data_IF_123795483444
#
_entry.id   IF_123795483444
#
_cell.length_a   1.000
_cell.length_b   1.000
_cell.length_c   1.000
_cell.angle_alpha   90.00
_cell.angle_beta   90.00
_cell.angle_gamma   90.00
#
_symmetry.space_group_name_H-M   'P 1'
#
loop_
_entity.id
_entity.type
_entity.pdbx_description
1 polymer ?
#
# COMPACT_ATOMS: atom_id res chain seq x y z
N UNK A 1 -22.74 17.40 -3.22
CA UNK A 1 -21.37 17.43 -4.57
C UNK A 1 -20.86 16.06 -4.50
N UNK A 2 -20.94 15.67 -5.40
CA UNK A 2 -20.01 14.03 -5.76
C UNK A 2 -18.74 14.34 -4.82
N UNK A 3 -18.33 13.46 -4.01
CA UNK A 3 -17.11 13.35 -3.11
C UNK A 3 -16.26 12.67 -4.03
N UNK A 4 -15.03 13.76 -3.98
CA UNK A 4 -14.02 13.40 -5.26
C UNK A 4 -13.36 12.31 -4.84
N UNK A 5 -13.22 11.18 -5.47
CA UNK A 5 -12.50 9.86 -4.99
C UNK A 5 -10.76 10.31 -5.20
N UNK A 6 -9.98 9.85 -3.94
CA UNK A 6 -8.87 10.04 -3.85
C UNK A 6 -7.74 8.77 -3.66
N UNK A 7 -6.73 8.97 -4.59
CA UNK A 7 -5.47 7.82 -4.29
C UNK A 7 -4.15 8.39 -3.71
N UNK A 8 -3.67 7.26 -2.96
CA UNK A 8 -2.34 7.78 -2.22
C UNK A 8 -1.51 6.72 -3.29
N UNK A 9 -0.56 7.08 -3.81
CA UNK A 9 0.41 6.16 -4.36
C UNK A 9 2.02 6.16 -3.24
N UNK A 10 2.47 5.21 -3.00
CA UNK A 10 3.54 5.64 -2.82
C UNK A 10 4.80 4.60 -3.35
N UNK A 11 6.12 5.31 -4.39
CA UNK A 11 6.73 5.21 -4.67
C UNK A 11 8.03 4.80 -3.78
N UNK A 12 8.01 3.24 -3.81
CA UNK A 12 9.45 2.50 -3.10
C UNK A 12 10.54 2.66 -3.64
N UNK A 13 10.23 2.68 -4.95
CA UNK A 13 11.84 2.99 -5.84
C UNK A 13 13.02 4.02 -5.50
N UNK A 14 14.09 4.08 -5.16
CA UNK A 14 15.14 4.75 -5.16
C UNK A 14 15.40 6.22 -6.77
N UNK A 15 14.72 4.99 -7.30
CA UNK A 15 15.15 6.45 -8.78
C UNK A 15 13.71 7.12 -9.00
N UNK A 16 13.61 8.12 -9.15
CA UNK A 16 12.30 8.72 -9.27
C UNK A 16 12.07 8.37 -10.73
N UNK A 17 12.36 8.68 -11.53
CA UNK A 17 12.23 8.18 -13.04
C UNK A 17 12.94 6.97 -13.44
N UNK A 18 12.72 5.66 -12.93
CA UNK A 18 12.68 4.80 -13.06
C UNK A 18 11.43 3.65 -13.71
N UNK A 19 11.80 2.52 -13.89
CA UNK A 19 10.32 1.81 -14.37
C UNK A 19 9.80 1.61 -13.15
N UNK A 20 9.72 1.69 -11.97
CA UNK A 20 8.58 1.67 -11.20
C UNK A 20 7.47 3.15 -10.94
N UNK A 21 8.31 4.30 -11.33
CA UNK A 21 7.34 5.49 -11.88
C UNK A 21 6.87 5.36 -13.11
N UNK A 22 7.17 4.78 -14.15
CA UNK A 22 6.61 4.28 -15.66
C UNK A 22 5.61 3.76 -14.71
N UNK A 23 5.49 2.67 -14.23
CA UNK A 23 4.22 2.11 -13.97
C UNK A 23 3.32 2.65 -12.80
N UNK A 24 3.76 3.26 -12.13
CA UNK A 24 2.22 4.47 -11.52
C UNK A 24 1.72 5.37 -12.39
N UNK A 25 2.48 5.67 -13.97
CA UNK A 25 2.60 6.76 -14.55
C UNK A 25 1.10 5.99 -15.61
N UNK A 26 1.43 4.83 -15.91
CA UNK A 26 -0.08 4.61 -16.56
C UNK A 26 -1.02 4.23 -16.08
N UNK A 27 -0.53 3.84 -14.31
CA UNK A 27 -1.59 4.39 -13.42
C UNK A 27 -2.69 5.69 -13.31
N UNK A 28 -1.85 6.80 -12.96
CA UNK A 28 -2.16 8.05 -12.76
C UNK A 28 -3.19 8.58 -14.33
N UNK A 29 -2.37 8.24 -15.75
CA UNK A 29 -3.13 8.61 -16.14
C UNK A 29 -4.84 8.01 -16.54
N UNK A 30 -5.11 6.80 -16.09
CA UNK A 30 -6.51 6.19 -16.57
C UNK A 30 -6.81 6.77 -15.04
N UNK A 31 -6.16 6.80 -13.82
CA UNK A 31 -6.96 7.61 -12.63
C UNK A 31 -7.71 9.33 -13.42
N UNK A 32 -6.80 9.97 -14.20
CA UNK A 32 -7.06 11.08 -14.32
C UNK A 32 -8.27 11.20 -15.51
N UNK A 33 -8.16 10.33 -16.40
CA UNK A 33 -9.73 9.73 -17.14
C UNK A 33 -10.93 9.53 -16.48
N UNK A 34 -10.33 8.68 -15.45
CA UNK A 34 -11.77 8.79 -14.53
C UNK A 34 -12.22 9.42 -13.42
N UNK A 35 -11.46 10.53 -13.03
CA UNK A 35 -11.83 11.63 -12.86
C UNK A 35 -11.27 11.51 -10.98
N UNK A 36 -10.14 10.83 -10.96
CA UNK A 36 -10.08 10.66 -9.85
C UNK A 36 -8.55 11.36 -9.49
N UNK A 37 -8.54 11.83 -8.01
CA UNK A 37 -7.07 12.26 -8.03
C UNK A 37 -6.36 11.53 -7.46
N UNK A 38 -4.98 12.16 -7.73
CA UNK A 38 -4.04 11.17 -7.61
C UNK A 38 -2.94 11.87 -6.76
N UNK A 39 -2.43 11.48 -5.66
CA UNK A 39 -1.02 11.91 -4.87
C UNK A 39 -0.08 10.97 -4.80
N UNK A 40 1.45 11.17 -5.26
CA UNK A 40 2.15 10.17 -5.68
C UNK A 40 3.21 11.09 -4.63
N UNK A 41 3.66 9.95 -3.77
CA UNK A 41 4.87 9.96 -3.14
C UNK A 41 6.01 9.38 -3.09
N UNK A 42 7.27 9.99 -3.58
CA UNK A 42 8.79 9.20 -3.68
C UNK A 42 9.01 9.34 -2.12
N UNK A 43 9.42 7.64 -2.02
CA UNK A 43 10.24 7.18 -0.84
C UNK A 43 11.36 6.80 -1.15
N UNK A 44 11.74 6.04 -1.81
CA UNK A 44 12.96 5.21 -1.76
C UNK A 44 13.80 5.10 -1.86
N UNK A 45 14.62 6.26 -1.86
CA UNK A 45 15.88 7.06 -1.53
C UNK A 45 15.96 7.67 -0.16
N UNK A 46 15.06 7.95 0.94
CA UNK A 46 15.12 8.18 2.09
C UNK A 46 15.27 7.74 3.01
N UNK A 47 15.96 8.42 4.22
CA UNK A 47 16.62 7.66 5.28
C UNK A 47 15.54 6.92 6.12
N UNK A 48 14.77 5.84 5.89
CA UNK A 48 13.43 5.71 6.55
C UNK A 48 13.83 4.23 7.93
N UNK A 49 13.26 4.28 9.12
CA UNK A 49 13.87 3.70 9.88
C UNK A 49 12.85 2.47 10.11
N UNK A 50 13.08 1.61 10.25
CA UNK A 50 12.01 0.28 10.57
C UNK A 50 11.62 0.76 11.95
N UNK A 51 10.40 0.02 12.39
CA UNK A 51 9.71 -0.23 13.39
C UNK A 51 10.52 -0.85 15.02
N UNK A 52 10.47 -0.28 15.43
CA UNK A 52 11.41 -0.79 16.82
C UNK A 52 10.30 -1.02 18.26
N UNK A 53 9.77 -1.35 17.63
CA UNK A 53 8.16 -2.68 18.59
C UNK A 53 7.85 -1.03 19.98
N UNK A 54 8.13 0.04 20.42
CA UNK A 54 8.50 0.48 21.12
C UNK A 54 6.66 1.50 21.62
N UNK A 55 6.34 0.89 21.24
CA UNK A 55 4.58 1.11 21.13
C UNK A 55 4.47 2.20 22.01
N UNK A 56 4.79 3.61 21.38
CA UNK A 56 4.91 5.09 21.62
C UNK A 56 3.34 5.83 20.93
N UNK A 57 3.20 5.05 19.98
CA UNK A 57 2.16 5.24 19.02
C UNK A 57 0.96 4.75 19.55
N UNK A 58 0.49 3.68 20.58
CA UNK A 58 -0.88 3.58 20.91
C UNK A 58 -0.85 4.70 21.56
N UNK A 59 -0.19 5.32 22.39
CA UNK A 59 -0.29 7.10 23.35
C UNK A 59 -0.58 8.22 22.53
N UNK A 60 0.35 7.61 21.50
CA UNK A 60 0.30 9.68 20.53
C UNK A 60 -0.49 9.55 19.34
N UNK A 61 -1.13 8.39 18.92
CA UNK A 61 -1.67 8.22 17.58
C UNK A 61 -1.17 8.45 16.50
N UNK A 62 0.09 8.52 16.63
CA UNK A 62 1.37 8.70 15.18
C UNK A 62 2.53 8.11 15.77
N UNK A 63 3.49 7.79 14.81
CA UNK A 63 5.33 7.37 14.92
C UNK A 63 5.45 8.09 15.84
N UNK A 64 6.70 7.34 16.78
CA UNK A 64 7.50 8.68 17.76
C UNK A 64 8.23 8.70 16.63
N UNK A 65 8.96 8.35 15.78
CA UNK A 65 9.56 9.10 15.03
C UNK A 65 8.93 10.11 14.22
N UNK A 66 9.46 11.54 14.26
CA UNK A 66 9.53 12.42 13.06
C UNK A 66 9.71 12.44 11.94
N UNK A 67 9.11 11.98 10.77
CA UNK A 67 9.83 11.86 9.61
C UNK A 67 8.65 11.68 8.52
N UNK A 68 8.27 11.28 7.02
CA UNK A 68 7.50 10.98 6.23
C UNK A 68 6.46 10.76 6.24
N UNK A 69 6.97 9.27 7.44
CA UNK A 69 5.66 8.37 7.61
C UNK A 69 4.20 9.01 8.49
N UNK A 70 4.65 9.57 9.51
CA UNK A 70 3.70 10.08 9.66
C UNK A 70 3.10 11.66 8.58
N UNK A 71 3.32 11.71 8.01
CA UNK A 71 3.11 12.81 6.78
C UNK A 71 2.11 11.68 5.74
N UNK A 72 2.44 10.76 5.22
CA UNK A 72 1.66 9.78 4.80
C UNK A 72 0.46 8.94 5.77
N UNK A 73 0.78 9.15 7.35
CA UNK A 73 -0.70 8.18 7.29
C UNK A 73 -1.82 9.53 7.50
N UNK A 74 -1.45 11.10 7.53
CA UNK A 74 -2.31 11.66 7.40
C UNK A 74 -2.89 11.91 5.62
N UNK A 75 -2.12 11.86 4.78
CA UNK A 75 -2.52 12.03 3.18
C UNK A 75 -3.80 10.06 3.41
N UNK A 76 -3.05 9.60 3.45
CA UNK A 76 -3.85 8.15 3.58
C UNK A 76 -5.12 7.89 4.37
N UNK A 77 -5.02 8.44 5.22
CA UNK A 77 -6.74 8.82 6.24
C UNK A 77 -7.25 8.71 4.70
N UNK A 78 -7.09 10.45 4.23
CA UNK A 78 -7.34 11.34 3.71
C UNK A 78 -8.06 10.85 2.02
N UNK A 79 -7.43 9.30 1.88
CA UNK A 79 -7.64 8.65 0.38
C UNK A 79 -8.21 7.40 0.47
N UNK A 80 -9.30 7.36 -0.74
CA UNK A 80 -10.58 6.19 -1.06
C UNK A 80 -9.39 5.11 -1.15
N UNK A 81 -8.27 4.89 -1.51
CA UNK A 81 -7.08 4.02 -2.32
C UNK A 81 -5.84 4.14 -1.82
N UNK A 82 -5.00 3.38 -1.91
CA UNK A 82 -3.90 3.35 -2.10
C UNK A 82 -3.14 2.39 -2.85
N UNK A 83 -1.60 2.29 -3.60
CA UNK A 83 -0.97 2.15 -3.79
C UNK A 83 0.27 1.95 -3.76
N UNK A 84 0.80 0.90 -3.65
CA UNK A 84 2.10 0.85 -2.92
C UNK A 84 3.13 0.12 -4.11
N UNK A 85 4.15 0.69 -4.60
CA UNK A 85 4.79 0.56 -5.65
C UNK A 85 6.65 0.08 -5.48
N UNK A 86 6.63 -1.12 -5.72
CA UNK A 86 8.51 -1.29 -5.48
C UNK A 86 9.24 -2.09 -6.40
N UNK A 87 10.49 -1.72 -6.44
CA UNK A 87 11.58 -2.43 -7.19
C UNK A 87 11.52 -3.90 -6.54
N UNK A 88 12.06 -5.34 -7.11
CA UNK A 88 12.34 -6.36 -6.63
C UNK A 88 13.80 -6.48 -6.22
N UNK A 89 14.20 -6.67 -4.68
CA UNK A 89 15.70 -6.66 -4.62
C UNK A 89 15.29 -8.17 -3.73
N UNK A 90 15.83 -8.91 -4.13
CA UNK A 90 16.22 -10.70 -3.82
C UNK A 90 14.89 -11.31 -3.40
N UNK A 91 14.02 -10.84 -4.54
CA UNK A 91 12.56 -11.32 -4.35
C UNK A 91 11.53 -10.68 -3.37
N UNK A 92 12.23 -9.42 -2.53
CA UNK A 92 11.35 -8.62 -1.77
C UNK A 92 11.44 -7.09 -2.15
N UNK A 93 10.38 -6.73 -1.43
CA UNK A 93 10.48 -5.03 -1.59
C UNK A 93 11.58 -4.40 -1.20
N UNK A 94 11.63 -3.12 -1.62
CA UNK A 94 12.71 -2.47 -1.23
C UNK A 94 12.58 -2.06 0.49
N UNK A 95 13.57 -2.13 1.12
CA UNK A 95 14.01 -2.18 2.74
C UNK A 95 13.18 -0.76 3.06
N UNK A 96 13.69 0.22 2.15
CA UNK A 96 12.58 1.61 2.94
C UNK A 96 11.28 1.82 3.03
N UNK A 97 10.88 0.72 1.47
CA UNK A 97 9.18 0.88 1.58
C UNK A 97 8.44 0.18 3.04
N UNK A 98 9.39 -1.44 3.10
CA UNK A 98 8.75 -2.08 4.15
C UNK A 98 8.69 -1.51 5.27
N UNK A 99 9.99 -0.57 5.88
CA UNK A 99 10.29 0.01 7.17
C UNK A 99 8.90 1.35 6.98
N UNK A 100 8.47 1.64 6.07
CA UNK A 100 7.56 2.75 6.26
C UNK A 100 6.28 1.89 6.16
N UNK A 101 5.99 0.88 5.60
CA UNK A 101 4.77 -0.07 5.77
C UNK A 101 4.54 -0.28 6.96
N UNK A 102 5.48 -1.07 7.43
CA UNK A 102 5.44 -1.62 8.67
C UNK A 102 4.89 -0.41 9.84
N UNK A 103 5.77 0.64 9.54
CA UNK A 103 5.44 1.90 10.73
C UNK A 103 4.05 2.67 10.29
N UNK A 104 3.37 2.54 9.24
CA UNK A 104 2.26 3.30 8.58
C UNK A 104 1.39 2.44 9.04
N UNK A 105 1.31 1.04 8.43
CA UNK A 105 -0.19 0.70 9.31
C UNK A 105 0.06 -0.09 10.63
N UNK A 106 1.08 0.21 11.44
CA UNK A 106 1.16 -0.01 12.83
C UNK A 106 0.81 1.49 13.45
N UNK A 107 1.26 2.31 13.12
CA UNK A 107 1.30 3.30 13.94
C UNK A 107 -0.13 4.55 13.57
N UNK A 108 -1.28 4.19 12.17
CA UNK A 108 -1.79 4.68 12.20
C UNK A 108 -3.27 4.18 12.17
N UNK A 109 -4.10 4.88 13.19
CA UNK A 109 -4.76 4.60 13.73
C UNK A 109 -6.30 4.43 13.26
N UNK A 110 -6.42 4.95 12.20
CA UNK A 110 -7.64 5.31 11.34
C UNK A 110 -8.52 4.42 10.96
N UNK A 111 -9.68 4.18 10.21
CA UNK A 111 -10.35 3.07 9.90
C UNK A 111 -9.88 2.88 8.66
N UNK A 112 -9.07 1.68 8.36
CA UNK A 112 -8.49 1.74 6.76
C UNK A 112 -9.54 0.56 6.00
N UNK A 113 -10.78 0.40 6.87
CA UNK A 113 -12.12 -0.78 6.42
C UNK A 113 -12.75 -0.37 4.44
N UNK A 114 -12.48 -1.02 3.89
CA UNK A 114 -12.96 -1.09 2.58
C UNK A 114 -12.45 0.35 1.78
N UNK A 115 -11.29 0.68 2.13
CA UNK A 115 -9.71 1.71 1.25
C UNK A 115 -9.60 0.47 0.38
N UNK A 116 -9.15 0.78 -0.86
CA UNK A 116 -8.86 -0.39 -1.89
C UNK A 116 -7.66 -0.28 -1.81
N UNK A 117 -6.78 -1.25 -2.02
CA UNK A 117 -5.49 -1.27 -1.64
C UNK A 117 -4.92 -2.12 -2.97
N UNK A 118 -3.90 -1.59 -3.63
CA UNK A 118 -3.24 -1.92 -4.89
C UNK A 118 -1.61 -2.07 -4.86
N UNK A 119 -0.52 -3.16 -4.94
CA UNK A 119 0.34 -2.91 -4.96
C UNK A 119 1.33 -3.42 -6.46
N UNK A 120 1.99 -3.29 -6.72
CA UNK A 120 2.74 -3.04 -8.14
C UNK A 120 4.26 -2.95 -7.94
N UNK A 121 4.57 -4.11 -8.72
CA UNK A 121 6.28 -4.76 -8.65
C UNK A 121 7.01 -3.80 -9.78
N UNK A 122 8.60 -3.79 -9.77
CA UNK A 122 9.16 -3.99 -10.87
C UNK A 122 10.14 -4.96 -10.83
N UNK A 123 10.41 -5.51 -11.85
CA UNK A 123 11.94 -6.56 -11.23
C UNK A 123 12.86 -6.32 -13.27
N UNK A 124 13.71 -7.25 -12.86
CA UNK A 124 14.38 -7.02 -14.79
C UNK A 124 13.81 -8.37 -14.81
N UNK A 125 13.63 -9.32 -13.80
CA UNK A 125 13.11 -11.10 -14.54
C UNK A 125 12.23 -11.58 -13.61
N UNK A 126 13.00 -11.98 -12.17
CA UNK A 126 12.09 -12.79 -11.25
C UNK A 126 12.06 -12.47 -9.98
N UNK A 127 11.22 -13.02 -9.29
CA UNK A 127 11.03 -12.36 -7.77
C UNK A 127 9.45 -11.29 -7.86
N UNK A 128 9.14 -11.15 -8.78
CA UNK A 128 7.99 -10.32 -8.73
C UNK A 128 6.38 -11.28 -8.20
N UNK A 129 6.08 -12.45 -8.56
CA UNK A 129 5.40 -12.92 -7.20
C UNK A 129 5.85 -13.08 -5.85
N UNK A 130 6.49 -13.20 -5.43
CA UNK A 130 6.53 -13.15 -3.89
C UNK A 130 6.38 -11.78 -3.16
N UNK A 131 6.89 -10.96 -4.05
CA UNK A 131 7.21 -9.28 -3.64
C UNK A 131 5.79 -8.70 -3.64
N UNK A 132 5.23 -9.42 -4.70
CA UNK A 132 3.73 -8.57 -4.50
C UNK A 132 2.86 -9.27 -3.27
N UNK A 133 2.95 -10.26 -3.18
CA UNK A 133 2.39 -11.44 -1.95
C UNK A 133 2.75 -11.11 -0.92
N UNK A 134 4.03 -10.42 -0.42
CA UNK A 134 4.32 -9.52 0.22
C UNK A 134 3.89 -8.00 0.54
N UNK A 135 3.75 -7.45 -0.36
CA UNK A 135 3.05 -5.61 -0.34
C UNK A 135 1.69 -6.25 0.18
N UNK A 136 1.09 -7.68 -0.51
CA UNK A 136 -0.50 -7.29 -0.37
C UNK A 136 -1.41 -7.58 1.39
N UNK A 137 -0.41 -7.94 1.64
CA UNK A 137 -0.65 -8.44 3.44
C UNK A 137 -0.61 -7.47 3.74
N UNK A 138 -0.36 -6.21 3.68
CA UNK A 138 -0.51 -4.99 4.42
C UNK A 138 -1.58 -4.84 4.26
N UNK A 139 -2.63 -5.00 2.90
CA UNK A 139 -4.01 -4.73 2.91
C UNK A 139 -4.80 -5.74 3.08
N UNK A 140 -4.33 -7.01 2.85
CA UNK A 140 -5.63 -7.83 3.29
C UNK A 140 -5.64 -7.69 5.24
N UNK A 141 -4.69 -8.03 6.03
CA UNK A 141 -4.74 -7.79 7.43
C UNK A 141 -5.32 -6.51 8.01
N UNK A 142 -6.04 -5.45 6.92
CA UNK A 142 -6.43 -4.02 7.14
C UNK A 142 -8.09 -4.13 7.05
N UNK A 143 -8.58 -4.93 6.67
CA UNK A 143 -9.92 -5.14 6.05
C UNK A 143 -10.01 -4.33 4.63
N UNK A 144 -9.12 -4.32 3.75
CA UNK A 144 -8.90 -3.40 2.94
C UNK A 144 -8.94 -4.22 1.47
N UNK A 145 -9.82 -4.32 0.34
CA UNK A 145 -10.06 -5.15 -0.67
C UNK A 145 -8.77 -4.78 -1.87
N UNK A 146 -8.22 -5.62 -2.42
CA UNK A 146 -6.84 -5.73 -2.94
C UNK A 146 -7.95 -5.77 -4.52
N UNK A 147 -7.25 -4.51 -5.02
CA UNK A 147 -7.56 -4.57 -6.65
C UNK A 147 -6.37 -5.75 -7.49
N UNK A 148 -7.33 -6.30 -8.44
CA UNK A 148 -6.66 -7.53 -9.33
C UNK A 148 -6.85 -6.72 -10.86
N UNK A 149 -5.49 -7.04 -11.40
CA UNK A 149 -5.74 -6.44 -13.09
C UNK A 149 -5.76 -8.00 -13.52
N UNK A 150 -5.60 -8.38 -15.15
CA UNK A 150 -5.71 -8.99 -15.86
C UNK A 150 -4.59 -9.98 -15.46
N UNK A 151 -3.36 -10.00 -15.07
CA UNK A 151 -2.68 -10.76 -14.41
C UNK A 151 -1.92 -10.53 -13.20
N UNK A 152 -0.69 -10.78 -12.35
CA UNK A 152 -0.05 -10.07 -10.99
C UNK A 152 0.64 -9.19 -11.27
N UNK A 153 0.30 -7.74 -10.59
CA UNK A 153 0.54 -6.33 -11.03
C UNK A 153 1.99 -6.36 -11.12
N UNK A 154 2.84 -6.59 -12.20
CA UNK A 154 4.58 -5.95 -12.53
C UNK A 154 4.57 -5.90 -14.19
N UNK A 155 5.48 -4.99 -14.14
CA UNK A 155 6.38 -4.32 -15.27
C UNK A 155 7.44 -5.07 -15.17
N UNK A 156 8.11 -4.96 -15.97
CA UNK A 156 9.88 -5.66 -16.50
C UNK A 156 11.17 -4.62 -16.65
N UNK A 157 12.16 -4.60 -16.15
CA UNK A 157 12.96 -3.61 -16.92
C UNK A 157 13.59 -3.29 -15.72
N UNK A 158 15.43 -3.23 -16.32
CA UNK A 158 16.33 -3.30 -15.85
C UNK A 158 17.02 -1.94 -15.62
N UNK A 159 16.96 -1.15 -16.59
CA UNK A 159 17.74 0.47 -16.64
C UNK A 159 16.44 0.88 -17.05
N UNK A 160 16.09 2.32 -16.38
CA UNK A 160 15.42 3.39 -16.49
C UNK A 160 14.94 3.56 -17.85
N UNK A 161 13.47 3.41 -17.97
CA UNK A 161 12.86 3.81 -19.76
C UNK A 161 12.50 2.03 -19.84
N UNK A 162 13.44 1.10 -20.26
CA UNK A 162 13.17 -0.48 -20.42
C UNK A 162 11.84 -0.86 -20.39
N UNK A 163 11.06 -0.74 -19.26
CA UNK A 163 9.32 -1.04 -18.97
C UNK A 163 8.49 -0.17 -20.00
N UNK A 164 9.23 0.81 -20.51
CA UNK A 164 8.38 1.45 -22.45
C UNK A 164 8.47 0.22 -23.10
N UNK A 165 9.19 -0.89 -23.04
CA UNK A 165 9.02 -2.10 -23.80
C UNK A 165 8.15 -3.15 -23.69
N UNK A 166 7.53 -3.13 -22.20
CA UNK A 166 7.12 -4.20 -21.88
C UNK A 166 5.63 -3.98 -21.89
N UNK A 167 4.90 -3.82 -22.90
CA UNK A 167 3.37 -3.93 -23.64
C UNK A 167 2.14 -4.41 -22.50
N UNK A 168 2.99 -5.81 -22.01
CA UNK A 168 1.91 -6.14 -21.27
C UNK A 168 1.80 -5.84 -19.71
N UNK A 169 3.35 -5.58 -19.43
CA UNK A 169 3.15 -5.12 -17.89
C UNK A 169 2.44 -3.70 -17.73
N UNK A 170 2.15 -2.71 -18.85
CA UNK A 170 2.21 -1.85 -18.66
C UNK A 170 0.77 -1.94 -19.50
N UNK A 171 0.01 -2.81 -20.01
CA UNK A 171 -1.37 -2.71 -20.33
C UNK A 171 -2.12 -3.64 -18.43
N UNK A 172 -1.08 -4.12 -18.06
CA UNK A 172 -1.41 -4.85 -16.51
C UNK A 172 -1.69 -3.64 -15.63
N UNK A 173 -1.01 -2.19 -15.92
CA UNK A 173 -0.94 -1.23 -14.34
C UNK A 173 -2.51 -0.85 -15.57
N UNK A 174 -2.57 -0.16 -16.73
CA UNK A 174 -4.05 0.16 -17.27
C UNK A 174 -4.97 -0.48 -16.97
N UNK A 175 -4.97 -1.76 -16.84
CA UNK A 175 -6.46 -2.46 -16.21
C UNK A 175 -6.53 -2.59 -14.93
N UNK A 176 -5.14 -2.76 -13.95
CA UNK A 176 -5.49 -2.41 -12.20
C UNK A 176 -6.02 -0.85 -12.13
N UNK A 177 -5.78 -0.13 -12.87
CA UNK A 177 -6.22 1.51 -12.45
C UNK A 177 -7.88 1.29 -12.63
N UNK A 178 -8.05 1.07 -13.79
CA UNK A 178 -9.29 0.90 -13.92
C UNK A 178 -10.64 0.09 -13.12
N UNK A 179 -9.52 -1.55 -13.12
CA UNK A 179 -10.41 -2.26 -12.29
C UNK A 179 -10.27 -1.56 -9.96
N UNK A 180 -9.46 -0.69 -10.31
CA UNK A 180 -9.43 -0.11 -8.82
C UNK A 180 -10.27 1.15 -8.60
N UNK A 181 -10.48 1.86 -9.96
CA UNK A 181 -11.63 2.81 -9.79
C UNK A 181 -12.77 2.73 -9.81
N UNK A 182 -13.65 1.34 -10.63
CA UNK A 182 -14.29 0.65 -10.24
C UNK A 182 -14.91 0.15 -9.18
N UNK A 183 -14.09 -0.86 -8.19
CA UNK A 183 -14.08 -1.11 -6.85
C UNK A 183 -13.92 0.81 -6.02
N UNK A 184 -13.11 1.39 -6.42
CA UNK A 184 -13.40 2.79 -5.05
C UNK A 184 -14.79 3.35 -5.23
N UNK A 185 -15.38 3.60 -6.62
CA UNK A 185 -16.51 3.96 -7.12
C UNK A 185 -17.61 3.51 -6.81
N UNK A 186 -17.89 2.24 -6.91
CA UNK A 186 -19.10 1.22 -6.26
C UNK A 186 -19.09 1.05 -4.51
N UNK A 187 -17.82 0.97 -4.32
CA UNK A 187 -17.45 0.96 -2.42
C UNK A 187 -18.01 2.40 -2.08
N UNK A 188 -17.78 3.43 -2.83
CA UNK A 188 -18.66 5.01 -2.18
C UNK A 188 -20.11 4.83 -2.79
N UNK A 189 -20.53 4.44 -3.54
CA UNK A 189 -22.11 4.11 -3.50
C UNK A 189 -22.35 3.40 -2.83
N UNK A 190 -21.61 2.19 -2.37
CA UNK A 190 -22.22 0.96 -1.46
C UNK A 190 -22.29 1.71 0.13
N UNK A 191 -20.92 2.31 0.49
CA UNK A 191 -21.42 2.97 1.87
C UNK A 191 -22.29 4.03 1.92
N UNK A 192 -22.74 4.83 0.68
CA UNK A 192 -23.86 5.82 0.29
C UNK A 192 -25.03 5.12 1.20
N UNK A 193 -25.36 3.87 0.62
CA UNK A 193 -26.77 3.20 0.23
C UNK A 193 -27.16 2.40 1.58
N UNK A 194 -25.47 1.75 1.73
CA UNK A 194 -25.61 0.64 2.84
C UNK A 194 -25.07 0.54 3.98
N UNK A 195 -24.13 1.64 4.20
CA UNK A 195 -23.11 1.87 4.60
C UNK A 195 -22.19 1.12 5.09
N UNK A 196 -20.89 0.96 5.53
CA UNK A 196 -20.23 -0.31 6.00
C UNK A 196 -20.25 -1.42 6.46
N UNK A 197 -19.76 -2.11 6.03
CA UNK A 197 -20.18 -4.06 6.67
C UNK A 197 -20.32 -3.51 8.14
N UNK A 198 -20.61 -4.38 9.16
CA UNK A 198 -20.84 -3.99 10.74
C UNK A 198 -19.58 -4.80 11.09
N UNK A 199 -18.98 -4.38 11.93
CA UNK A 199 -17.69 -4.67 12.66
C UNK A 199 -17.86 -5.17 13.73
N UNK A 200 -17.70 -7.39 13.86
CA UNK A 200 -18.16 -7.44 15.89
C UNK A 200 -16.56 -6.80 16.39
N UNK A 201 -16.98 -7.21 17.62
CA UNK A 201 -15.83 -7.06 18.85
C UNK A 201 -14.68 -7.85 18.37
N UNK A 202 -13.17 -7.32 18.39
CA UNK A 202 -11.75 -7.72 17.82
C UNK A 202 -11.64 -8.75 19.21
N UNK A 203 -11.52 -10.24 18.92
CA UNK A 203 -11.15 -11.33 19.72
C UNK A 203 -9.68 -11.32 19.48
N UNK A 204 -8.65 -11.01 20.29
CA UNK A 204 -6.84 -11.42 20.06
C UNK A 204 -6.65 -12.35 21.23
N UNK A 205 -6.30 -13.46 20.29
CA UNK A 205 -5.67 -14.56 20.86
C UNK A 205 -4.54 -14.31 21.62
N UNK A 206 -4.51 -14.16 23.15
CA UNK A 206 -3.82 -14.19 23.73
C UNK A 206 -3.16 -15.74 24.75
N UNK A 207 -1.81 -15.81 24.72
CA UNK A 207 -1.55 -16.96 25.54
C UNK A 207 -1.13 -17.04 26.85
N UNK A 208 -1.06 -15.67 27.45
CA UNK A 208 -0.38 -15.52 28.36
C UNK A 208 -1.40 -15.36 29.03
N UNK A 209 -2.78 -15.53 29.07
CA UNK A 209 -3.57 -16.09 30.39
C UNK A 209 -3.19 -17.51 30.31
N UNK A 210 -2.80 -18.71 29.86
CA UNK A 210 -2.84 -19.87 29.71
C UNK A 210 -1.12 -20.13 30.51
N UNK A 211 -0.12 -19.70 30.38
CA UNK A 211 0.96 -19.60 30.89
C UNK A 211 1.06 -19.12 32.31
N UNK A 212 2.14 -20.04 33.21
CA UNK A 212 2.22 -19.90 34.53
C UNK A 212 3.61 -19.33 34.94
N UNK A 213 3.38 -17.86 34.96
CA UNK A 213 4.27 -16.48 35.21
C UNK A 213 5.53 -16.99 35.91
N UNK A 214 4.66 -17.67 36.97
CA UNK A 214 5.93 -18.05 38.32
C UNK A 214 7.35 -18.39 37.95
N UNK A 215 6.94 -19.11 37.08
CA UNK A 215 8.64 -19.44 36.42
C UNK A 215 9.62 -18.52 35.65
N UNK A 216 9.14 -16.98 35.37
CA UNK A 216 10.09 -16.62 34.35
C UNK A 216 10.48 -15.55 35.66
N UNK A 217 10.33 -15.59 36.77
CA UNK A 217 10.83 -14.69 37.74
C UNK A 217 12.30 -15.19 37.75
N UNK A 218 13.13 -15.03 37.05
CA UNK A 218 15.27 -14.95 37.50
C UNK A 218 15.26 -13.78 36.68
#
# INVERSE_FOLDING_TARGET
>A
MEKTIKVLMINGSPRAEGNTALALHEMERVFAEQGIQVETVQIGGQAIRGCVACNGCAKLGKCVYDDIVNELAVKFEKADGLVVASPVYYASANATLIACLDRLFYSSHFDKTMKVGASVVCARRGGCSATFDELNKYFTISDMPVASSQYWNSVHGRTPGEAEGDGEGRQTMRTLARNMAFLMKSIALGKEQFGLPEKEERISTNFMSTIDTSCVKK
#
